data_IF_736342579644
#
_entry.id   IF_736342579644
#
_cell.length_a   1.000
_cell.length_b   1.000
_cell.length_c   1.000
_cell.angle_alpha   90.00
_cell.angle_beta   90.00
_cell.angle_gamma   90.00
#
_symmetry.space_group_name_H-M   'P 1'
#
loop_
_entity.id
_entity.type
_entity.pdbx_description
1 polymer ?
#
# COMPACT_ATOMS: atom_id res chain seq x y z
N UNK A 1 -26.88 -2.90 -26.98
CA UNK A 1 -28.37 -3.39 -25.63
C UNK A 1 -26.96 -4.25 -24.95
N UNK A 2 -25.58 -4.60 -25.41
CA UNK A 2 -25.40 -5.64 -24.54
C UNK A 2 -23.96 -4.77 -23.44
N UNK A 3 -24.14 -3.51 -23.31
CA UNK A 3 -23.20 -2.67 -22.30
C UNK A 3 -24.03 -2.75 -21.12
N UNK A 4 -25.24 -1.91 -21.02
CA UNK A 4 -26.28 -1.40 -20.15
C UNK A 4 -26.47 -2.74 -19.46
N UNK A 5 -26.45 -3.81 -20.01
CA UNK A 5 -26.91 -5.34 -19.36
C UNK A 5 -25.82 -6.11 -18.53
N UNK A 6 -24.27 -5.90 -18.65
CA UNK A 6 -23.16 -6.47 -18.12
C UNK A 6 -23.18 -5.31 -17.14
N UNK A 7 -23.52 -3.51 -16.84
CA UNK A 7 -23.01 -3.19 -16.27
C UNK A 7 -23.79 -3.30 -14.71
N UNK A 8 -25.67 -3.82 -15.06
CA UNK A 8 -26.31 -3.94 -14.16
C UNK A 8 -26.22 -5.30 -13.80
N UNK A 9 -25.52 -6.23 -14.16
CA UNK A 9 -24.90 -7.86 -14.06
C UNK A 9 -23.76 -7.36 -12.91
N UNK A 10 -23.14 -6.97 -13.07
CA UNK A 10 -21.85 -6.74 -12.40
C UNK A 10 -22.21 -5.99 -11.00
N UNK A 11 -23.08 -4.95 -10.83
CA UNK A 11 -23.66 -4.39 -9.90
C UNK A 11 -24.35 -5.05 -9.35
N UNK A 12 -25.57 -6.24 -10.01
CA UNK A 12 -25.78 -7.49 -8.96
C UNK A 12 -24.40 -7.89 -8.26
N UNK A 13 -23.78 -8.24 -8.86
CA UNK A 13 -22.46 -9.30 -8.10
C UNK A 13 -22.32 -8.79 -7.16
N UNK A 14 -21.53 -7.14 -7.38
CA UNK A 14 -21.01 -6.54 -5.96
C UNK A 14 -22.05 -6.49 -4.67
N UNK A 15 -23.33 -6.08 -5.18
CA UNK A 15 -24.40 -6.26 -4.45
C UNK A 15 -24.70 -7.47 -3.72
N UNK A 16 -24.32 -8.57 -4.41
CA UNK A 16 -24.57 -9.78 -3.86
C UNK A 16 -23.22 -10.15 -2.88
N UNK A 17 -21.95 -9.97 -3.34
CA UNK A 17 -20.69 -9.50 -2.29
C UNK A 17 -21.15 -9.28 -0.92
N UNK A 18 -21.39 -8.29 -1.15
CA UNK A 18 -21.59 -6.90 0.44
C UNK A 18 -22.54 -7.80 1.20
N UNK A 19 -23.89 -8.31 0.30
CA UNK A 19 -24.86 -8.73 1.13
C UNK A 19 -24.72 -10.28 2.20
N UNK A 20 -24.01 -11.02 1.13
CA UNK A 20 -23.75 -12.24 1.59
C UNK A 20 -22.75 -11.94 2.81
N UNK A 21 -22.00 -10.99 2.60
CA UNK A 21 -20.90 -10.83 3.42
C UNK A 21 -19.52 -11.98 3.85
N UNK A 22 -18.73 -12.80 2.54
CA UNK A 22 -18.35 -14.09 2.71
C UNK A 22 -17.38 -14.07 4.15
N UNK A 23 -17.15 -15.56 4.81
CA UNK A 23 -15.79 -15.36 5.78
C UNK A 23 -14.79 -16.15 5.01
N UNK A 24 -13.78 -15.36 4.30
CA UNK A 24 -12.87 -16.11 3.81
C UNK A 24 -11.57 -16.58 4.89
N UNK A 25 -11.60 -15.65 6.41
CA UNK A 25 -9.99 -15.33 6.63
C UNK A 25 -10.78 -16.74 7.89
N UNK A 26 -9.46 -17.31 8.54
CA UNK A 26 -9.89 -18.30 9.69
C UNK A 26 -8.98 -17.90 10.65
N UNK A 27 -9.83 -17.25 12.07
CA UNK A 27 -8.93 -16.90 12.81
C UNK A 27 -9.44 -17.79 14.55
N UNK A 28 -8.18 -18.15 15.24
CA UNK A 28 -8.27 -19.55 16.25
C UNK A 28 -9.20 -20.82 15.77
N UNK A 29 -9.92 -21.07 14.64
CA UNK A 29 -10.31 -21.95 14.74
C UNK A 29 -12.50 -21.69 14.31
N UNK A 30 -12.11 -20.18 13.92
CA UNK A 30 -13.58 -19.44 13.66
C UNK A 30 -13.55 -19.18 12.36
N UNK A 31 -13.84 -18.96 11.39
CA UNK A 31 -14.75 -18.39 10.27
C UNK A 31 -14.78 -16.54 10.65
N UNK A 32 -14.18 -16.02 9.48
CA UNK A 32 -14.65 -14.22 10.38
C UNK A 32 -14.04 -13.72 8.85
N UNK A 33 -14.49 -12.51 8.95
CA UNK A 33 -14.79 -11.49 7.75
C UNK A 33 -13.73 -10.42 8.08
N UNK A 34 -12.58 -10.04 7.83
CA UNK A 34 -11.77 -8.91 7.70
C UNK A 34 -11.88 -7.90 6.78
N UNK A 35 -12.85 -8.35 5.82
CA UNK A 35 -13.37 -7.45 4.97
C UNK A 35 -13.37 -5.92 4.79
N UNK A 36 -12.80 -5.01 3.87
CA UNK A 36 -12.78 -3.60 4.34
C UNK A 36 -14.18 -2.77 3.89
N UNK A 37 -14.60 -1.70 4.28
CA UNK A 37 -15.79 -1.56 4.51
C UNK A 37 -16.84 -1.34 2.68
N UNK A 38 -17.94 -1.64 3.14
CA UNK A 38 -18.77 -2.22 2.07
C UNK A 38 -18.61 -0.56 0.81
N UNK A 39 -18.50 0.92 1.04
CA UNK A 39 -18.37 1.76 0.30
C UNK A 39 -16.96 1.32 -0.09
N UNK A 40 -16.21 1.29 0.92
CA UNK A 40 -14.58 1.58 0.44
C UNK A 40 -14.49 0.06 -1.22
N UNK A 41 -15.29 -1.47 -0.88
CA UNK A 41 -15.15 -2.18 -1.97
C UNK A 41 -16.10 -1.66 -3.23
N UNK A 42 -17.04 -0.77 -3.33
CA UNK A 42 -17.47 -0.44 -4.26
C UNK A 42 -16.59 1.01 -4.83
N UNK A 43 -16.37 1.61 -3.94
CA UNK A 43 -15.29 2.90 -4.32
C UNK A 43 -13.86 1.61 -5.60
N UNK A 44 -13.40 1.31 -5.01
CA UNK A 44 -12.33 0.29 -5.21
C UNK A 44 -13.03 -0.60 -6.86
N UNK A 45 -13.76 -1.12 -6.55
CA UNK A 45 -14.76 -1.51 -8.45
C UNK A 45 -15.11 -0.39 -8.94
N UNK A 46 -15.31 0.71 -8.70
CA UNK A 46 -15.57 1.96 -9.47
C UNK A 46 -13.99 2.31 -10.37
N UNK A 47 -12.75 1.86 -9.65
CA UNK A 47 -11.95 1.90 -10.00
C UNK A 47 -10.86 1.18 -11.40
N UNK A 48 -11.68 -0.02 -11.58
CA UNK A 48 -11.17 -1.34 -11.60
C UNK A 48 -12.17 -1.41 -13.59
N UNK A 49 -11.39 -1.94 -14.14
CA UNK A 49 -11.93 -2.02 -15.90
C UNK A 49 -11.47 -3.07 -16.42
N UNK A 50 -12.20 -3.68 -17.01
CA UNK A 50 -12.03 -5.20 -17.46
C UNK A 50 -10.41 -5.24 -18.25
N UNK A 51 -9.56 -6.27 -17.82
CA UNK A 51 -8.17 -6.65 -18.70
C UNK A 51 -7.25 -6.08 -17.73
N UNK A 52 -7.35 -4.87 -17.02
CA UNK A 52 -6.26 -4.61 -16.10
C UNK A 52 -5.56 -5.32 -15.60
N UNK A 53 -4.09 -5.23 -15.68
CA UNK A 53 -3.35 -6.17 -14.40
C UNK A 53 -3.12 -5.42 -13.09
N UNK A 54 -3.21 -6.41 -12.52
CA UNK A 54 -4.05 -5.99 -10.84
C UNK A 54 -3.31 -6.98 -9.87
N UNK A 55 -2.12 -6.69 -9.08
CA UNK A 55 -2.03 -7.16 -7.86
C UNK A 55 -2.13 -7.32 -6.62
N UNK A 56 -2.85 -7.96 -5.62
CA UNK A 56 -2.92 -7.55 -3.88
C UNK A 56 -1.73 -8.73 -3.27
N UNK A 57 -1.46 -8.10 -2.29
CA UNK A 57 -0.76 -8.92 -0.86
C UNK A 57 -1.81 -8.98 -0.07
N UNK A 58 -2.51 -10.21 0.48
CA UNK A 58 -3.84 -10.23 0.73
C UNK A 58 -4.21 -11.16 0.10
N UNK A 59 -5.94 -11.63 1.07
CA UNK A 59 -6.57 -12.14 0.17
C UNK A 59 -8.21 -12.10 0.98
N UNK A 60 -9.45 -12.06 0.34
CA UNK A 60 -10.29 -12.17 1.07
C UNK A 60 -11.50 -11.07 -0.21
N UNK A 61 -12.64 -10.55 0.18
CA UNK A 61 -13.48 -9.31 -0.63
C UNK A 61 -12.93 -8.77 -1.28
N UNK A 62 -11.88 -8.18 -1.57
CA UNK A 62 -11.53 -7.15 -2.65
C UNK A 62 -10.72 -8.32 -3.85
N UNK A 63 -10.45 -9.63 -3.42
CA UNK A 63 -10.06 -10.48 -4.33
C UNK A 63 -11.43 -10.94 -5.42
N UNK A 64 -12.09 -10.74 -4.90
CA UNK A 64 -13.72 -11.13 -5.86
C UNK A 64 -13.89 -9.77 -6.31
N UNK A 65 -13.74 -8.75 -6.11
CA UNK A 65 -14.16 -7.66 -6.49
C UNK A 65 -13.11 -7.19 -7.58
N UNK A 66 -11.71 -7.68 -7.43
CA UNK A 66 -11.19 -7.68 -9.01
C UNK A 66 -11.64 -8.88 -9.90
N UNK A 67 -11.98 -10.11 -9.20
CA UNK A 67 -12.73 -10.89 -10.05
C UNK A 67 -13.74 -10.94 -11.18
N UNK A 68 -14.78 -9.83 -10.06
CA UNK A 68 -16.03 -9.20 -10.32
C UNK A 68 -15.99 -8.31 -11.62
N UNK A 69 -14.73 -6.95 -11.84
CA UNK A 69 -14.44 -6.40 -12.57
C UNK A 69 -13.70 -6.60 -13.96
N UNK A 70 -12.84 -8.61 -14.02
CA UNK A 70 -12.55 -9.12 -14.63
C UNK A 70 -11.11 -8.33 -14.92
N UNK A 71 -10.59 -8.26 -13.96
CA UNK A 71 -9.12 -8.17 -14.23
C UNK A 71 -8.31 -8.86 -14.03
N UNK A 72 -6.82 -9.01 -14.80
CA UNK A 72 -6.06 -10.09 -14.60
C UNK A 72 -5.10 -10.11 -13.30
N UNK A 73 -5.73 -10.87 -12.47
CA UNK A 73 -5.32 -10.48 -10.99
C UNK A 73 -4.46 -11.22 -10.34
N UNK A 74 -3.20 -11.27 -9.36
CA UNK A 74 -2.64 -11.57 -8.91
C UNK A 74 -3.08 -11.51 -7.66
N UNK A 75 -3.39 -12.09 -6.48
CA UNK A 75 -3.40 -12.68 -5.39
C UNK A 75 -2.54 -13.23 -4.94
N UNK A 76 -1.86 -12.97 -3.38
CA UNK A 76 -0.52 -13.36 -3.11
C UNK A 76 -1.24 -13.25 -1.35
N UNK A 77 -1.05 -15.04 -0.79
CA UNK A 77 -1.46 -14.69 0.38
C UNK A 77 -1.08 -16.24 1.07
N UNK A 78 -0.41 -16.26 2.19
CA UNK A 78 0.29 -17.71 2.76
C UNK A 78 -1.09 -18.61 3.13
N UNK A 79 -1.82 -18.22 3.12
CA UNK A 79 -2.90 -18.87 3.57
C UNK A 79 -4.01 -19.79 2.24
N UNK A 80 -3.65 -21.25 2.06
CA UNK A 80 -4.32 -21.82 1.17
C UNK A 80 -5.87 -21.76 1.10
N UNK A 81 -6.41 -22.41 2.18
CA UNK A 81 -7.37 -22.28 2.79
C UNK A 81 -8.11 -21.18 2.45
N UNK A 82 -7.38 -19.92 2.01
CA UNK A 82 -8.25 -18.57 1.90
C UNK A 82 -8.61 -18.84 0.89
N UNK A 83 -7.59 -18.78 -0.54
CA UNK A 83 -7.36 -18.82 -1.44
C UNK A 83 -8.73 -19.58 -2.12
N UNK A 84 -8.53 -20.77 -1.80
CA UNK A 84 -10.25 -22.03 -2.08
C UNK A 84 -11.07 -21.72 -1.13
N UNK A 85 -11.85 -20.89 -0.68
CA UNK A 85 -12.85 -20.46 -0.28
C UNK A 85 -12.88 -19.20 -1.34
N UNK A 86 -12.22 -18.18 -1.43
CA UNK A 86 -12.57 -17.05 -2.32
C UNK A 86 -12.40 -17.49 -3.70
N UNK A 87 -12.07 -18.78 -4.42
CA UNK A 87 -11.90 -19.27 -5.41
C UNK A 87 -13.71 -20.34 -5.39
N UNK A 88 -13.66 -20.67 -4.72
CA UNK A 88 -14.97 -21.48 -4.18
C UNK A 88 -16.19 -20.78 -4.68
N UNK A 89 -16.08 -19.21 -3.64
CA UNK A 89 -16.74 -18.14 -3.76
C UNK A 89 -17.53 -17.58 -5.32
N UNK A 90 -16.13 -17.33 -5.88
CA UNK A 90 -16.31 -17.33 -7.48
C UNK A 90 -17.04 -17.86 -8.16
N UNK A 91 -16.26 -19.29 -8.05
CA UNK A 91 -17.05 -20.34 -9.06
C UNK A 91 -18.96 -20.23 -8.47
N UNK A 92 -19.05 -20.49 -7.14
CA UNK A 92 -20.74 -20.26 -6.93
C UNK A 92 -21.41 -18.87 -7.98
N UNK A 93 -20.50 -17.96 -7.68
CA UNK A 93 -21.10 -16.53 -8.45
C UNK A 93 -21.38 -16.86 -9.71
N UNK A 94 -20.69 -17.46 -10.70
CA UNK A 94 -20.31 -17.89 -12.43
C UNK A 94 -19.43 -16.83 -12.47
N UNK A 95 -18.67 -16.36 -12.22
CA UNK A 95 -17.28 -15.62 -11.93
C UNK A 95 -16.09 -16.29 -13.44
N UNK A 96 -15.54 -15.72 -14.18
CA UNK A 96 -14.20 -15.69 -14.80
C UNK A 96 -13.37 -16.40 -14.17
N UNK A 97 -12.39 -17.64 -14.64
CA UNK A 97 -11.18 -17.84 -13.95
C UNK A 97 -9.95 -16.56 -13.86
N UNK A 98 -9.71 -15.61 -13.72
CA UNK A 98 -9.12 -14.08 -14.05
C UNK A 98 -8.01 -14.36 -12.69
N UNK A 99 -8.37 -15.16 -11.32
CA UNK A 99 -7.35 -14.93 -10.34
C UNK A 99 -6.08 -16.10 -10.32
N UNK A 100 -4.82 -15.45 -10.27
CA UNK A 100 -3.80 -16.30 -10.20
C UNK A 100 -3.22 -16.27 -8.54
N UNK A 101 -3.52 -17.21 -8.11
CA UNK A 101 -3.07 -17.25 -6.25
C UNK A 101 -2.23 -17.96 -6.29
N UNK A 102 -0.90 -16.69 -5.44
CA UNK A 102 0.46 -17.44 -5.41
C UNK A 102 0.31 -17.55 -3.59
N UNK A 103 0.81 -18.68 -3.03
CA UNK A 103 0.51 -19.37 -2.05
C UNK A 103 2.12 -19.47 -1.20
N UNK A 104 1.90 -17.89 -0.88
CA UNK A 104 3.66 -17.64 0.03
C UNK A 104 3.20 -16.10 0.20
N UNK A 105 3.68 -16.10 1.39
CA UNK A 105 4.60 -14.78 1.52
C UNK A 105 4.98 -13.50 1.08
N UNK A 106 4.40 -12.67 0.93
CA UNK A 106 4.60 -11.45 0.24
C UNK A 106 6.36 -11.10 0.10
N UNK A 107 6.88 -11.43 0.73
CA UNK A 107 8.22 -11.33 1.25
C UNK A 107 9.36 -11.95 0.57
N UNK A 108 8.71 -13.44 0.39
CA UNK A 108 9.02 -14.48 -0.61
C UNK A 108 8.89 -14.94 -2.25
N UNK A 109 7.24 -14.24 -2.09
CA UNK A 109 6.55 -14.67 -3.61
C UNK A 109 7.37 -13.43 -5.29
N UNK A 110 7.30 -12.12 -3.94
CA UNK A 110 7.51 -11.06 -5.08
C UNK A 110 8.69 -10.70 -5.26
N UNK A 111 9.78 -11.06 -4.95
CA UNK A 111 11.43 -11.33 -5.43
C UNK A 111 11.57 -12.17 -6.62
N UNK A 112 10.40 -13.19 -6.91
CA UNK A 112 10.37 -14.08 -7.39
C UNK A 112 10.84 -13.91 -9.15
N UNK A 113 11.77 -13.99 -9.97
CA UNK A 113 11.55 -13.58 -11.26
C UNK A 113 10.00 -14.25 -12.47
N UNK A 114 9.49 -13.07 -12.85
CA UNK A 114 8.40 -13.98 -13.69
C UNK A 114 7.10 -13.28 -12.86
N UNK A 115 7.04 -13.35 -11.78
CA UNK A 115 6.06 -13.75 -11.03
C UNK A 115 4.97 -11.98 -10.98
N UNK A 116 5.77 -10.90 -10.56
CA UNK A 116 4.99 -9.87 -11.36
C UNK A 116 5.42 -9.23 -13.12
N UNK A 117 4.06 -9.26 -13.47
CA UNK A 117 4.24 -8.78 -15.14
C UNK A 117 4.86 -7.52 -15.10
N UNK A 118 5.26 -6.80 -16.27
CA UNK A 118 5.95 -6.20 -16.64
C UNK A 118 5.45 -4.81 -16.54
N UNK A 119 4.07 -4.58 -16.88
CA UNK A 119 3.22 -3.68 -15.97
C UNK A 119 1.84 -3.48 -15.52
N UNK A 120 1.62 -2.87 -14.19
CA UNK A 120 0.76 -3.16 -13.38
C UNK A 120 -0.31 -2.10 -13.49
N UNK A 121 -1.46 -2.02 -13.55
CA UNK A 121 -2.51 -0.97 -13.27
C UNK A 121 -3.09 -0.51 -11.89
N UNK A 122 -2.76 -1.15 -11.15
CA UNK A 122 -3.29 -1.80 -9.86
C UNK A 122 -2.18 -2.23 -9.21
N UNK A 123 -1.78 -1.99 -8.26
CA UNK A 123 -1.17 -2.70 -6.93
C UNK A 123 -2.34 -2.51 -5.39
N UNK A 124 -2.71 -3.63 -4.84
CA UNK A 124 -3.61 -3.55 -3.01
C UNK A 124 -3.02 -4.05 -2.24
N UNK A 125 -2.31 -3.20 -1.19
CA UNK A 125 -1.34 -3.78 -0.25
C UNK A 125 -2.34 -3.94 1.17
N UNK A 126 -2.95 -5.34 1.38
CA UNK A 126 -3.71 -5.60 2.68
C UNK A 126 -2.94 -6.93 2.99
N UNK A 127 -1.78 -7.07 3.18
CA UNK A 127 -1.49 -8.38 3.87
C UNK A 127 -0.67 -8.48 4.88
N UNK A 128 -0.10 -8.72 5.06
CA UNK A 128 0.66 -8.73 6.48
C UNK A 128 1.00 -7.39 7.41
N UNK A 129 0.67 -7.21 8.51
CA UNK A 129 1.09 -5.69 8.97
C UNK A 129 1.92 -5.52 9.61
N UNK A 130 2.89 -6.52 10.00
CA UNK A 130 3.94 -6.44 10.69
C UNK A 130 4.75 -5.79 10.18
N UNK A 131 6.11 -5.13 10.47
CA UNK A 131 6.89 -4.14 10.02
C UNK A 131 8.47 -5.13 9.47
N UNK A 132 8.72 -5.02 8.15
CA UNK A 132 8.35 -3.93 7.40
C UNK A 132 7.23 -4.40 6.13
N UNK A 133 6.50 -5.04 6.35
CA UNK A 133 6.11 -5.80 4.78
C UNK A 133 5.20 -4.61 4.10
N UNK A 134 4.55 -3.45 4.56
CA UNK A 134 3.97 -2.88 3.29
C UNK A 134 5.02 -2.17 2.31
N UNK A 135 6.28 -1.72 3.23
CA UNK A 135 7.14 -1.21 2.37
C UNK A 135 7.63 -2.27 1.51
N UNK A 136 7.94 -3.58 2.02
CA UNK A 136 8.81 -4.45 0.62
C UNK A 136 7.65 -4.75 -0.21
N UNK A 137 6.26 -4.59 0.07
CA UNK A 137 5.05 -5.09 -0.86
C UNK A 137 4.98 -3.93 -1.98
N UNK A 138 5.06 -2.59 -1.79
CA UNK A 138 5.15 -1.62 -2.44
C UNK A 138 6.47 -1.59 -3.29
N UNK A 139 7.63 -2.14 -2.60
CA UNK A 139 9.23 -1.62 -2.91
C UNK A 139 9.30 -2.60 -3.96
N UNK A 140 8.95 -3.28 -4.23
CA UNK A 140 8.91 -4.37 -5.14
C UNK A 140 7.88 -4.55 -6.15
N UNK A 141 6.84 -3.81 -6.19
CA UNK A 141 5.52 -3.63 -6.72
C UNK A 141 5.83 -2.12 -7.71
N UNK A 142 6.50 -1.13 -7.29
CA UNK A 142 6.35 0.34 -7.56
C UNK A 142 6.93 0.17 -8.89
N UNK A 143 8.23 -0.70 -9.38
CA UNK A 143 8.87 0.01 -10.55
C UNK A 143 8.06 -0.69 -11.43
N UNK A 144 7.01 -2.09 -11.40
CA UNK A 144 5.74 -2.49 -12.38
C UNK A 144 4.17 -1.52 -12.72
N UNK A 145 4.40 -1.05 -10.97
CA UNK A 145 3.44 0.10 -11.70
C UNK A 145 3.41 1.23 -12.15
N UNK A 146 2.37 1.10 -13.55
CA UNK A 146 2.51 2.49 -14.03
C UNK A 146 2.42 3.37 -14.08
N UNK A 147 3.03 4.59 -14.55
CA UNK A 147 2.36 6.11 -14.74
C UNK A 147 0.74 5.88 -15.02
N UNK A 148 0.19 6.76 -13.38
CA UNK A 148 -1.27 6.52 -13.57
C UNK A 148 -1.61 5.88 -13.21
N UNK A 149 -0.84 4.39 -12.84
CA UNK A 149 -1.46 3.28 -11.87
C UNK A 149 -1.47 3.72 -10.83
N UNK A 150 -2.59 2.89 -9.55
CA UNK A 150 -3.23 3.27 -8.36
C UNK A 150 -2.11 2.09 -7.72
N UNK A 151 -1.98 2.67 -6.31
CA UNK A 151 -1.87 2.00 -4.75
C UNK A 151 -2.88 2.27 -3.75
N UNK A 152 -3.40 0.97 -3.81
CA UNK A 152 -3.90 1.14 -2.21
C UNK A 152 -3.05 0.67 -1.15
N UNK A 153 -3.31 1.61 -0.38
CA UNK A 153 -2.60 0.34 0.83
C UNK A 153 -3.94 0.70 2.15
N UNK A 154 -4.32 -0.20 2.34
CA UNK A 154 -5.32 -0.73 3.38
C UNK A 154 -4.50 -0.60 4.96
N UNK A 155 -5.14 -0.55 6.16
CA UNK A 155 -5.05 -0.28 7.44
C UNK A 155 -3.95 0.79 7.43
N UNK A 156 -3.65 2.02 6.89
CA UNK A 156 -3.15 3.02 7.39
C UNK A 156 -2.89 3.17 8.20
N UNK A 157 -3.57 2.97 9.12
CA UNK A 157 -3.44 3.75 10.90
C UNK A 157 -2.77 2.91 11.31
N UNK A 158 -2.60 1.81 11.08
CA UNK A 158 -1.40 0.51 11.77
C UNK A 158 -0.01 1.26 11.87
N UNK A 159 0.46 1.61 12.97
CA UNK A 159 1.57 2.13 12.80
C UNK A 159 3.12 1.50 11.92
N UNK A 160 3.27 0.38 11.52
CA UNK A 160 3.84 -0.04 10.56
C UNK A 160 3.12 -0.06 9.44
N UNK A 161 2.35 0.13 9.01
CA UNK A 161 1.47 0.85 7.78
C UNK A 161 1.96 2.13 7.88
N UNK A 162 1.35 2.80 8.05
CA UNK A 162 1.40 4.51 8.16
C UNK A 162 2.38 5.06 8.13
N UNK A 163 3.67 4.60 8.45
CA UNK A 163 5.11 5.16 7.44
C UNK A 163 5.07 4.79 5.94
N UNK A 164 4.30 3.92 5.18
CA UNK A 164 4.29 3.92 4.06
C UNK A 164 3.22 5.02 3.54
N UNK A 165 2.08 5.13 4.48
CA UNK A 165 0.94 5.97 3.98
C UNK A 165 1.84 7.56 3.81
N UNK A 166 2.31 7.89 4.93
CA UNK A 166 3.32 8.89 5.57
C UNK A 166 4.14 9.64 4.22
N UNK A 167 4.65 8.40 3.66
CA UNK A 167 6.00 8.64 2.56
C UNK A 167 4.84 8.99 1.22
N UNK A 168 4.12 8.23 1.07
CA UNK A 168 3.44 8.11 -0.13
C UNK A 168 2.36 9.95 -0.15
N UNK A 169 2.09 10.16 0.83
CA UNK A 169 1.48 11.27 0.97
C UNK A 169 2.70 12.47 0.55
N UNK A 170 3.93 12.45 1.35
CA UNK A 170 4.55 13.31 1.49
C UNK A 170 5.76 13.83 -0.03
N UNK A 171 6.12 12.93 -0.92
CA UNK A 171 6.55 12.04 -2.08
C UNK A 171 5.88 12.69 -3.26
N UNK A 172 6.47 13.61 -4.32
CA UNK A 172 5.08 13.86 -5.65
C UNK A 172 5.73 13.17 -6.46
N UNK A 173 5.94 12.37 -6.37
CA UNK A 173 5.42 11.07 -7.34
C UNK A 173 4.31 10.41 -6.99
N UNK A 174 3.48 10.90 -6.01
CA UNK A 174 1.86 10.49 -5.42
C UNK A 174 1.02 11.49 -5.65
N UNK A 175 -0.39 11.21 -5.78
CA UNK A 175 -1.48 12.05 -5.56
C UNK A 175 -2.53 11.00 -4.89
N UNK A 176 -2.47 11.53 -3.59
CA UNK A 176 -3.62 10.86 -3.21
C UNK A 176 -4.99 11.33 -3.42
N UNK A 177 -5.72 10.27 -4.63
CA UNK A 177 -7.19 10.63 -4.92
C UNK A 177 -7.78 10.36 -3.88
N UNK A 178 -7.92 9.56 -2.68
CA UNK A 178 -9.15 9.25 -1.53
C UNK A 178 -8.91 8.59 -0.94
N UNK A 179 -9.44 8.74 0.57
CA UNK A 179 -9.16 8.43 1.70
C UNK A 179 -10.43 7.30 2.00
N UNK A 180 -11.01 5.86 1.85
CA UNK A 180 -12.31 5.18 2.15
C UNK A 180 -11.97 4.88 3.69
N UNK A 181 -12.29 5.12 5.32
CA UNK A 181 -11.88 4.44 5.79
C UNK A 181 -11.16 4.36 6.32
N UNK A 182 -10.18 3.18 6.40
CA UNK A 182 -8.83 2.57 6.76
C UNK A 182 -8.35 2.56 5.13
N UNK A 183 -8.20 2.55 4.28
CA UNK A 183 -7.43 2.69 2.86
C UNK A 183 -7.40 3.48 2.14
N UNK A 184 -6.41 4.29 1.73
CA UNK A 184 -5.88 5.30 1.01
C UNK A 184 -5.76 5.10 -0.60
N UNK A 185 -6.11 5.55 -1.09
CA UNK A 185 -5.79 5.42 -2.73
C UNK A 185 -4.77 6.48 -2.95
N UNK A 186 -3.44 5.75 -3.85
CA UNK A 186 -3.05 6.87 -4.57
C UNK A 186 -2.20 6.36 -6.25
N UNK A 187 -2.35 7.91 -6.31
CA UNK A 187 -2.03 7.78 -8.11
C UNK A 187 -0.62 7.78 -8.45
N UNK A 188 0.44 6.96 -8.97
CA UNK A 188 1.66 7.11 -9.28
C UNK A 188 1.89 8.13 -10.74
N UNK A 189 2.19 9.75 -10.15
CA UNK A 189 2.33 10.61 -11.30
C UNK A 189 3.45 10.64 -11.81
N UNK A 190 4.68 10.08 -11.40
CA UNK A 190 6.32 10.11 -12.09
C UNK A 190 7.19 8.82 -11.89
N UNK A 191 8.04 8.70 -12.33
CA UNK A 191 9.01 7.46 -11.71
C UNK A 191 10.28 7.95 -10.53
N UNK A 192 9.82 7.23 -8.97
CA UNK A 192 10.89 7.93 -8.40
C UNK A 192 12.13 8.25 -9.23
N UNK A 193 12.37 9.57 -8.46
CA UNK A 193 13.39 10.64 -9.02
C UNK A 193 14.88 10.26 -7.90
N UNK A 194 15.78 9.70 -7.87
CA UNK A 194 17.03 9.82 -7.15
C UNK A 194 17.66 10.91 -6.98
N UNK A 195 17.12 11.94 -6.82
CA UNK A 195 18.14 13.11 -6.71
C UNK A 195 18.46 13.30 -5.42
N UNK A 196 19.93 12.99 -5.31
CA UNK A 196 21.09 13.01 -3.61
C UNK A 196 20.38 11.91 -2.51
N UNK A 197 20.44 10.88 -2.59
CA UNK A 197 20.11 9.51 -2.03
C UNK A 197 18.78 10.23 -1.12
N UNK A 198 18.72 10.31 0.08
CA UNK A 198 17.92 10.54 1.17
C UNK A 198 17.51 11.91 1.00
N UNK A 199 18.02 12.73 0.52
CA UNK A 199 18.49 13.92 1.28
C UNK A 199 17.24 14.81 -0.15
N UNK A 200 16.86 14.00 -1.51
CA UNK A 200 15.94 14.52 -2.27
C UNK A 200 14.51 14.21 -1.60
N UNK A 201 14.44 13.01 -0.46
CA UNK A 201 13.08 12.71 -0.18
C UNK A 201 12.68 13.80 0.70
N UNK A 202 11.20 14.01 0.15
CA UNK A 202 10.51 14.63 1.24
C UNK A 202 10.42 14.71 2.42
N UNK A 203 10.29 13.37 2.64
CA UNK A 203 9.64 12.39 4.01
C UNK A 203 11.08 12.86 5.23
N UNK A 204 11.88 13.11 4.88
CA UNK A 204 13.34 13.15 5.49
C UNK A 204 13.76 14.96 5.84
N UNK A 205 12.92 15.89 5.05
CA UNK A 205 13.31 17.30 5.18
C UNK A 205 12.61 18.26 6.87
N UNK A 206 11.82 17.32 7.79
CA UNK A 206 11.91 17.57 8.85
C UNK A 206 13.68 17.16 9.69
N UNK A 207 13.58 16.06 9.64
CA UNK A 207 15.36 15.57 9.71
C UNK A 207 16.58 16.40 9.52
N UNK A 208 16.53 16.86 8.00
CA UNK A 208 17.75 17.68 7.59
C UNK A 208 17.22 19.51 8.46
N UNK A 209 16.39 20.23 8.44
CA UNK A 209 16.09 21.19 8.83
C UNK A 209 16.31 21.11 10.56
N UNK A 210 16.18 19.95 10.97
CA UNK A 210 16.54 20.16 13.15
C UNK A 210 18.24 19.69 12.48
N UNK A 211 18.80 18.97 11.75
CA UNK A 211 19.83 18.39 12.11
C UNK A 211 20.97 19.69 11.31
N UNK A 212 20.36 20.47 10.61
CA UNK A 212 20.87 21.98 10.37
C UNK A 212 21.45 22.72 11.40
N UNK A 213 19.66 23.11 12.21
CA UNK A 213 20.03 23.58 13.75
C UNK A 213 20.45 23.38 14.70
N UNK A 214 21.13 22.22 14.88
CA UNK A 214 22.00 21.46 16.12
C UNK A 214 23.24 21.68 15.29
N UNK A 215 23.77 21.42 14.10
CA UNK A 215 24.99 22.33 13.39
C UNK A 215 25.15 24.03 14.23
N UNK A 216 24.25 24.44 13.32
CA UNK A 216 24.18 25.93 14.00
C UNK A 216 24.94 26.42 15.18
N UNK A 217 23.72 25.39 16.10
CA UNK A 217 23.69 25.56 17.52
C UNK A 217 25.28 24.87 18.21
N UNK A 218 26.26 23.81 17.58
CA UNK A 218 27.09 23.18 17.82
C UNK A 218 27.97 24.44 17.23
N UNK A 219 28.00 25.24 16.33
CA UNK A 219 29.00 26.06 15.87
C UNK A 219 29.32 27.15 16.65
N UNK A 220 27.82 27.99 16.85
CA UNK A 220 28.09 29.24 17.74
C UNK A 220 28.60 28.56 19.01
N UNK A 221 28.28 27.57 19.74
CA UNK A 221 28.54 27.10 21.28
C UNK A 221 30.28 26.80 20.67
N UNK A 222 30.96 26.41 19.92
CA UNK A 222 32.30 26.66 19.83
C UNK A 222 32.91 27.47 19.59
N UNK A 223 32.20 28.66 18.85
CA UNK A 223 32.89 30.51 19.01
C UNK A 223 32.76 30.96 20.38
N UNK A 224 31.62 30.67 20.83
CA UNK A 224 30.85 31.32 22.14
C UNK A 224 32.55 30.94 23.46
N UNK A 225 32.50 29.00 23.73
CA UNK A 225 33.43 28.97 24.35
C UNK A 225 35.21 29.14 24.21
N UNK A 226 35.75 29.93 23.38
CA UNK A 226 36.94 30.12 23.79
C UNK A 226 36.93 31.25 24.02
N UNK A 227 36.05 32.32 24.48
CA UNK A 227 36.05 33.57 24.81
C UNK A 227 35.43 33.76 26.40
N UNK A 228 34.69 32.51 27.26
CA UNK A 228 34.44 32.43 28.47
C UNK A 228 35.62 31.79 29.28
N UNK A 229 36.83 30.96 28.84
CA UNK A 229 37.55 30.35 29.78
C UNK A 229 38.67 31.76 29.95
N UNK A 230 38.76 32.35 29.28
CA UNK A 230 39.48 33.57 29.14
C UNK A 230 39.43 34.40 30.28
N UNK A 231 38.38 34.17 30.39
CA UNK A 231 37.99 35.48 31.71
C UNK A 231 37.84 35.04 33.17
N UNK A 232 37.59 33.54 33.22
CA UNK A 232 37.92 32.98 34.83
C UNK A 232 39.31 32.88 35.14
N UNK A 233 40.35 32.34 34.34
CA UNK A 233 41.85 32.62 34.54
C UNK A 233 42.32 33.95 35.13
N UNK A 234 41.78 35.18 35.27
CA UNK A 234 42.13 36.53 35.82
C UNK A 234 42.47 36.99 37.02
N UNK A 235 41.41 36.64 37.78
CA UNK A 235 41.61 36.93 39.06
C UNK A 235 42.18 36.32 40.22
N UNK A 236 43.57 35.94 40.14
CA UNK A 236 44.30 35.84 41.44
C UNK A 236 45.61 36.26 41.13
N UNK A 237 45.55 38.22 41.94
CA UNK A 237 47.13 38.40 42.03
C UNK A 237 46.80 39.59 42.45
N UNK A 238 47.33 40.09 43.63
CA UNK A 238 46.55 41.00 44.87
C UNK A 238 46.19 40.89 45.86
#
# INVERSE_FOLDING_TARGET
MGNKQHAKEQKMLMERLITDNPQFHSYKGTFTSWAINPNTLNFLYSMLTPGMSTLETGCGQTTVVFSIARTKHICITPDQGEAERVDQYCTKLGLEKNITFVIDSSDAALPQDGLIPSELDHVFIDGAHRFPIAIIDWYYTVRKLKLGGIVSVDDFKIPSVKILYDFLCTEEEWELIRVMHNTAFFKKLREPMNINDWSGQKINLSYQTSARGFEKKGFIRKLILPQFERILKGKNHG
#
